data_IF_800256333264
#
_entry.id   IF_800256333264
#
_cell.length_a   1.000
_cell.length_b   1.000
_cell.length_c   1.000
_cell.angle_alpha   90.00
_cell.angle_beta   90.00
_cell.angle_gamma   90.00
#
_symmetry.space_group_name_H-M   'P 1'
#
loop_
_entity.id
_entity.type
_entity.pdbx_description
1 polymer ?
#
# COMPACT_ATOMS: atom_id res chain seq x y z
N UNK A 1 -8.42 -1.49 -8.17
CA UNK A 1 -8.80 -2.92 -7.69
C UNK A 1 -9.78 -3.09 -7.39
N UNK A 2 -9.87 -2.91 -5.89
CA UNK A 2 -11.03 -3.09 -5.22
C UNK A 2 -12.04 -2.81 -5.40
N UNK A 3 -12.91 -1.70 -6.30
CA UNK A 3 -14.21 -1.48 -6.57
C UNK A 3 -14.57 -2.42 -8.26
N UNK A 4 -13.32 -2.65 -8.87
CA UNK A 4 -13.98 -3.22 -9.79
C UNK A 4 -13.86 -5.12 -9.86
N UNK A 5 -13.67 -5.19 -8.62
CA UNK A 5 -14.19 -6.59 -8.22
C UNK A 5 -14.82 -6.93 -7.02
N UNK A 6 -15.30 -5.50 -6.13
CA UNK A 6 -16.66 -5.91 -5.29
C UNK A 6 -16.56 -5.09 -4.32
N UNK A 7 -14.85 -4.82 -3.90
CA UNK A 7 -15.19 -3.80 -2.59
C UNK A 7 -15.61 -2.12 -2.66
N UNK A 8 -15.24 -1.40 -1.32
CA UNK A 8 -16.22 -0.19 -1.50
C UNK A 8 -14.40 0.77 -1.20
N UNK A 9 -15.09 1.83 -1.19
CA UNK A 9 -13.94 2.92 -0.60
C UNK A 9 -14.55 4.15 0.09
N UNK A 10 -13.88 4.96 1.26
CA UNK A 10 -14.21 6.03 1.77
C UNK A 10 -13.91 7.20 0.41
N UNK A 11 -15.23 8.35 0.77
CA UNK A 11 -14.90 9.02 -0.76
C UNK A 11 -14.11 10.23 -0.32
N UNK A 12 -13.99 10.54 0.85
CA UNK A 12 -13.42 11.33 1.58
C UNK A 12 -12.74 11.33 3.05
N UNK A 13 -11.45 11.47 3.04
CA UNK A 13 -11.07 10.86 4.63
C UNK A 13 -11.27 11.43 5.65
N UNK A 14 -10.98 12.66 5.22
CA UNK A 14 -11.27 14.17 6.60
C UNK A 14 -12.20 14.05 7.14
N UNK A 15 -13.83 13.96 6.02
CA UNK A 15 -15.05 13.97 6.08
C UNK A 15 -15.47 12.41 6.76
N UNK A 16 -14.60 11.35 6.23
CA UNK A 16 -15.91 9.91 6.78
C UNK A 16 -14.61 9.71 7.93
N UNK A 17 -13.54 9.60 7.87
CA UNK A 17 -12.66 8.57 8.70
C UNK A 17 -11.73 9.78 9.32
N UNK A 18 -11.95 10.75 10.13
CA UNK A 18 -11.04 11.49 10.50
C UNK A 18 -9.81 11.26 11.82
N UNK A 19 -8.89 11.12 11.35
CA UNK A 19 -7.64 11.24 11.64
C UNK A 19 -6.65 11.71 12.26
N UNK A 20 -5.29 12.05 13.38
CA UNK A 20 -4.01 12.40 13.43
C UNK A 20 -3.59 12.07 12.14
N UNK A 21 -3.61 11.58 11.39
CA UNK A 21 -2.84 11.04 10.54
C UNK A 21 -3.26 11.56 9.15
N UNK A 22 -1.80 12.77 8.56
CA UNK A 22 -2.73 13.42 7.07
C UNK A 22 -2.15 12.40 5.64
N UNK A 23 -3.35 11.94 5.31
CA UNK A 23 -2.78 11.19 4.27
C UNK A 23 -3.02 11.45 2.76
N UNK A 24 -2.87 12.95 2.55
CA UNK A 24 -2.23 13.68 1.85
C UNK A 24 -1.39 14.71 2.00
N UNK A 25 -0.27 14.45 2.33
CA UNK A 25 0.78 15.21 2.69
C UNK A 25 1.22 16.31 1.33
N UNK A 26 2.09 17.39 2.11
CA UNK A 26 2.49 18.66 1.32
C UNK A 26 3.66 17.86 0.96
N UNK A 27 3.83 18.69 0.08
CA UNK A 27 5.83 18.93 -0.66
C UNK A 27 6.77 18.96 1.08
N UNK A 28 8.06 17.68 0.72
CA UNK A 28 7.95 17.07 -0.24
C UNK A 28 7.04 15.71 -0.11
N UNK A 29 6.99 15.00 -1.41
CA UNK A 29 6.35 13.55 -1.76
C UNK A 29 7.36 12.71 -1.02
N UNK A 30 8.41 12.45 -0.98
CA UNK A 30 9.64 11.74 -0.85
C UNK A 30 9.73 11.64 0.82
N UNK A 31 9.38 12.50 1.42
CA UNK A 31 9.49 12.33 3.24
C UNK A 31 8.13 11.23 3.64
N UNK A 32 8.29 10.08 4.40
CA UNK A 32 7.76 9.25 5.07
C UNK A 32 7.01 10.19 6.22
N UNK A 33 5.58 10.02 6.35
CA UNK A 33 5.07 10.93 7.22
C UNK A 33 4.07 9.99 8.07
N UNK A 34 3.93 8.66 8.17
CA UNK A 34 3.34 7.65 8.93
C UNK A 34 4.02 5.94 8.47
N UNK A 35 3.76 5.26 9.51
CA UNK A 35 4.16 3.92 9.54
C UNK A 35 3.15 2.72 8.90
N UNK A 36 3.19 2.19 8.26
CA UNK A 36 2.27 0.92 8.36
C UNK A 36 2.88 -0.71 8.89
N UNK A 37 1.56 -0.92 9.47
CA UNK A 37 2.53 -2.50 10.04
C UNK A 37 1.78 -3.50 8.60
N UNK A 38 2.98 -4.44 8.45
CA UNK A 38 2.57 -5.23 7.37
C UNK A 38 2.04 -6.41 7.93
N UNK A 39 1.18 -7.06 7.37
CA UNK A 39 0.80 -8.92 7.51
C UNK A 39 1.68 -9.85 7.03
N UNK A 40 1.71 -10.77 8.10
CA UNK A 40 2.67 -11.68 8.26
C UNK A 40 2.33 -12.39 7.14
N UNK A 41 2.93 -13.03 6.78
CA UNK A 41 3.44 -14.19 5.83
C UNK A 41 2.32 -14.14 3.81
N UNK A 42 2.08 -12.30 3.91
CA UNK A 42 2.07 -11.85 2.90
C UNK A 42 3.10 -11.42 2.02
N UNK A 43 3.00 -11.77 0.62
CA UNK A 43 4.37 -11.33 -0.79
C UNK A 43 5.18 -10.23 0.24
N UNK A 44 4.70 -9.27 0.25
CA UNK A 44 5.22 -7.46 1.20
C UNK A 44 5.92 -8.06 2.36
N UNK A 45 5.60 -8.65 3.14
CA UNK A 45 6.23 -9.05 4.30
C UNK A 45 7.44 -9.77 4.22
N UNK A 46 6.72 -10.87 3.25
CA UNK A 46 8.16 -11.90 2.57
C UNK A 46 9.13 -10.76 1.93
N UNK A 47 9.04 -9.80 1.05
CA UNK A 47 9.98 -9.14 0.29
C UNK A 47 11.24 -8.51 1.37
N UNK A 48 9.76 -7.46 1.88
CA UNK A 48 10.63 -6.79 2.85
C UNK A 48 11.13 -7.07 4.32
N UNK A 49 11.01 -8.12 4.75
CA UNK A 49 11.26 -9.02 5.70
C UNK A 49 11.14 -7.65 7.21
N UNK A 50 10.49 -7.30 7.14
CA UNK A 50 10.35 -5.96 8.19
C UNK A 50 8.84 -6.15 8.29
N UNK A 51 8.25 -5.61 9.71
CA UNK A 51 6.76 -6.06 10.29
C UNK A 51 6.59 -4.64 10.54
N UNK A 52 7.37 -3.16 10.18
CA UNK A 52 6.93 -1.89 10.01
C UNK A 52 7.57 -1.38 9.04
N UNK A 53 6.95 -0.71 8.43
CA UNK A 53 7.93 0.58 7.32
C UNK A 53 7.57 1.90 7.54
N UNK A 54 8.26 2.66 7.46
CA UNK A 54 7.19 4.46 7.37
C UNK A 54 7.60 4.41 5.63
N UNK A 55 6.31 5.49 5.08
CA UNK A 55 6.01 5.94 4.08
C UNK A 55 5.17 6.99 3.81
N UNK A 56 5.08 7.17 2.76
CA UNK A 56 4.62 8.92 2.06
C UNK A 56 2.99 8.41 1.84
N UNK A 57 2.41 9.70 2.15
CA UNK A 57 0.80 9.53 1.97
C UNK A 57 0.62 10.45 0.76
N UNK A 58 -0.20 10.23 0.15
CA UNK A 58 -0.94 11.38 -0.66
C UNK A 58 -2.20 11.12 -1.69
N UNK A 59 -3.36 10.70 -0.71
CA UNK A 59 -4.41 10.04 -1.15
C UNK A 59 -5.54 10.78 0.08
N UNK A 60 -6.88 10.70 -0.63
CA UNK A 60 -8.06 11.90 0.09
C UNK A 60 -8.83 10.09 0.45
N UNK A 61 -9.04 9.37 -0.32
CA UNK A 61 -9.77 8.19 -0.79
C UNK A 61 -8.72 6.62 0.33
N UNK A 62 -9.66 5.92 0.27
CA UNK A 62 -9.14 4.65 0.52
C UNK A 62 -9.93 3.50 0.40
N UNK A 63 -9.09 2.38 0.60
CA UNK A 63 -10.77 0.81 0.78
C UNK A 63 -11.30 1.23 2.71
N UNK A 64 -12.50 1.00 2.34
CA UNK A 64 -13.95 1.25 3.04
C UNK A 64 -14.02 -0.67 3.29
N UNK A 65 -14.44 -1.16 2.64
CA UNK A 65 -15.08 -2.56 2.05
C UNK A 65 -13.83 -3.05 1.32
N UNK A 66 -13.29 -4.10 1.72
CA UNK A 66 -12.22 -5.23 1.20
C UNK A 66 -12.99 -5.95 -0.22
N UNK A 67 -12.67 -6.00 -1.70
CA UNK A 67 -13.09 -7.41 -2.02
C UNK A 67 -12.51 -8.89 -1.70
N UNK A 68 -13.94 -9.63 -1.86
CA UNK A 68 -13.28 -10.58 -1.04
C UNK A 68 -11.86 -11.58 -1.74
N UNK A 69 -11.75 -11.01 -3.75
CA UNK A 69 -11.00 -11.24 -4.03
C UNK A 69 -9.46 -11.17 -3.40
N UNK A 70 -9.49 -9.98 -2.55
CA UNK A 70 -8.13 -9.54 -2.10
C UNK A 70 -8.35 -9.82 -1.00
N UNK A 71 -7.17 -9.84 -0.71
CA UNK A 71 -6.25 -9.94 0.72
C UNK A 71 -5.17 -8.87 1.28
N UNK A 72 -5.47 -8.30 2.68
CA UNK A 72 -4.59 -7.35 3.14
C UNK A 72 -3.53 -7.23 3.33
N UNK A 73 -2.17 -6.16 2.84
CA UNK A 73 -0.86 -6.86 3.15
C UNK A 73 -0.28 -5.92 4.01
N UNK A 74 -0.64 -4.79 4.11
CA UNK A 74 -0.64 -3.83 5.42
C UNK A 74 -1.48 -2.25 5.84
N UNK A 75 -1.43 -2.70 6.95
CA UNK A 75 -2.38 -1.54 7.70
C UNK A 75 -2.00 0.25 8.26
N UNK A 76 -2.45 0.83 8.30
CA UNK A 76 -2.34 2.23 8.74
C UNK A 76 -2.38 2.10 10.14
N UNK A 77 -1.72 2.88 10.77
CA UNK A 77 -1.86 3.44 12.31
C UNK A 77 -3.63 3.54 12.88
N UNK A 78 -4.18 4.63 11.97
CA UNK A 78 -5.59 4.96 12.20
C UNK A 78 -6.31 2.91 11.04
N UNK A 79 -5.53 1.95 11.24
CA UNK A 79 -6.36 0.92 10.37
C UNK A 79 -6.86 0.97 8.88
N UNK A 80 -6.18 2.20 8.33
CA UNK A 80 -6.90 2.03 6.94
C UNK A 80 -5.88 0.88 6.19
N UNK A 81 -6.26 0.26 5.11
CA UNK A 81 -5.88 -0.72 4.38
C UNK A 81 -4.96 -0.28 3.20
N UNK A 82 -3.48 -0.49 3.40
CA UNK A 82 -2.52 0.39 2.94
C UNK A 82 -2.00 -0.48 1.57
N UNK A 83 -1.61 -1.48 1.48
CA UNK A 83 -1.60 -2.94 0.30
C UNK A 83 -2.31 -4.09 0.26
N UNK A 84 -2.97 -4.27 -0.75
CA UNK A 84 -3.55 -5.58 -1.24
C UNK A 84 -2.93 -6.49 -2.30
N UNK A 85 -3.11 -7.76 -2.35
CA UNK A 85 -2.71 -8.44 -2.98
C UNK A 85 -3.44 -9.20 -3.78
N UNK A 86 -3.62 -10.16 -4.75
CA UNK A 86 -4.80 -11.38 -5.37
C UNK A 86 -4.23 -12.64 -5.24
N UNK A 87 -4.41 -13.53 -4.04
CA UNK A 87 -3.57 -14.73 -3.57
C UNK A 87 -3.48 -15.72 -4.65
N UNK A 88 -4.27 -15.44 -5.72
CA UNK A 88 -4.09 -16.56 -6.67
C UNK A 88 -3.46 -16.14 -8.31
N UNK A 89 -3.02 -15.19 -7.91
CA UNK A 89 -1.97 -14.45 -9.07
C UNK A 89 -0.47 -14.50 -8.99
N UNK A 90 0.11 -14.35 -10.20
CA UNK A 90 1.68 -14.48 -9.35
C UNK A 90 2.18 -12.68 -9.06
N UNK A 91 1.40 -12.06 -9.49
CA UNK A 91 1.93 -10.42 -9.12
C UNK A 91 0.66 -9.58 -9.30
N UNK A 92 0.07 -9.27 -8.54
CA UNK A 92 -1.21 -8.55 -8.67
C UNK A 92 -1.23 -7.72 -7.16
N UNK A 93 -0.41 -6.61 -7.07
CA UNK A 93 -0.38 -5.94 -5.61
C UNK A 93 -1.01 -4.17 -5.99
N UNK A 94 -1.14 -3.92 -5.01
CA UNK A 94 -1.50 -2.72 -4.95
C UNK A 94 -1.14 -2.09 -3.40
N UNK A 95 -0.34 -0.87 -3.95
CA UNK A 95 -0.18 0.05 -2.21
C UNK A 95 -0.61 1.32 -2.34
N UNK A 96 -1.14 1.94 -1.10
CA UNK A 96 -1.97 3.21 -1.05
C UNK A 96 -0.93 4.11 -0.94
N UNK A 97 0.60 4.57 -0.67
CA UNK A 97 1.77 4.63 -0.87
C UNK A 97 2.31 4.96 -2.11
N UNK A 98 2.67 6.27 -2.23
CA UNK A 98 3.57 6.52 -3.55
C UNK A 98 5.31 5.81 -3.74
N UNK A 99 5.74 4.38 -3.79
CA UNK A 99 6.99 4.10 -3.94
C UNK A 99 7.60 4.71 -5.05
N UNK A 100 7.21 5.59 -5.92
CA UNK A 100 7.83 6.06 -7.52
C UNK A 100 8.56 7.49 -6.91
N UNK A 101 7.62 7.78 -5.48
CA UNK A 101 8.32 9.46 -4.92
C UNK A 101 9.66 9.32 -4.50
N UNK A 102 9.85 8.34 -3.72
CA UNK A 102 10.55 8.11 -2.66
C UNK A 102 11.67 6.67 -3.41
N UNK A 103 11.81 6.17 -4.17
CA UNK A 103 12.64 5.24 -4.88
C UNK A 103 14.29 5.18 -4.85
N UNK A 104 14.64 6.61 -5.35
CA UNK A 104 15.85 6.82 -4.92
C UNK A 104 16.66 6.63 -3.89
N UNK A 105 15.70 7.22 -2.75
CA UNK A 105 16.84 7.27 -1.25
C UNK A 105 15.73 5.65 -0.71
N UNK A 106 14.74 5.12 -0.80
CA UNK A 106 14.42 3.87 -0.08
C UNK A 106 14.13 2.76 -0.33
N UNK A 107 15.02 1.99 -0.03
CA UNK A 107 15.49 0.46 -0.10
C UNK A 107 14.18 -0.59 -0.17
N UNK A 108 13.09 0.05 0.72
CA UNK A 108 12.11 -0.63 0.58
C UNK A 108 11.23 -0.30 -0.81
N UNK A 109 11.27 1.25 -1.28
CA UNK A 109 10.44 1.51 -2.74
C UNK A 109 11.41 0.61 -3.66
N UNK A 110 12.59 0.96 -3.80
CA UNK A 110 13.54 0.23 -4.62
C UNK A 110 13.09 -1.68 -4.58
N UNK A 111 13.26 -2.40 -3.66
CA UNK A 111 12.31 -3.33 -3.56
C UNK A 111 11.07 -3.62 -4.43
N UNK A 112 10.57 -3.16 -3.80
CA UNK A 112 9.01 -2.96 -4.65
C UNK A 112 8.80 -3.25 -5.80
N UNK A 113 9.19 -2.33 -6.51
CA UNK A 113 9.69 -2.32 -8.16
C UNK A 113 10.06 -3.04 -8.68
N UNK A 114 11.46 -3.46 -8.02
CA UNK A 114 12.22 -4.36 -8.50
C UNK A 114 11.68 -5.71 -8.45
N UNK A 115 11.00 -5.73 -7.68
CA UNK A 115 10.03 -7.34 -7.76
C UNK A 115 9.07 -7.19 -8.50
N UNK A 116 8.44 -6.36 -9.16
CA UNK A 116 7.49 -6.10 -10.06
C UNK A 116 7.86 -6.24 -11.76
N UNK A 117 9.04 -5.63 -11.41
CA UNK A 117 10.19 -5.55 -12.91
C UNK A 117 10.14 -7.15 -12.76
N UNK A 118 11.15 -7.91 -12.44
CA UNK A 118 11.32 -9.24 -11.99
C UNK A 118 10.30 -10.40 -12.96
N UNK A 119 9.29 -9.70 -11.87
CA UNK A 119 7.85 -10.91 -12.37
C UNK A 119 7.35 -10.50 -13.77
N UNK A 120 7.55 -8.99 -14.31
CA UNK A 120 7.42 -8.94 -15.53
C UNK A 120 8.31 -9.64 -16.91
N UNK A 121 9.13 -9.90 -16.48
CA UNK A 121 10.31 -10.65 -16.62
C UNK A 121 10.20 -12.19 -16.84
N UNK A 122 9.38 -12.90 -15.72
CA UNK A 122 9.42 -14.31 -15.35
C UNK A 122 7.87 -14.59 -16.43
N UNK A 123 7.44 -13.57 -17.38
CA UNK A 123 6.35 -13.51 -18.23
C UNK A 123 4.89 -14.16 -17.14
N UNK A 124 5.01 -13.49 -16.13
CA UNK A 124 3.45 -13.20 -15.35
C UNK A 124 2.80 -13.12 -15.96
#
# INVERSE_FOLDING_TARGET
FNVLSGGTLYQDLPAQKPSTINHHQTLPYDHPIHQVKLVDDTPLSNLLKEDVIAVNSYHHQAIKDLAPTFKAMAYSEDYLIEAIYHPDKKFIWAVQWHPEFSYQHDQNSQKILSAFVCACKKGA
#
